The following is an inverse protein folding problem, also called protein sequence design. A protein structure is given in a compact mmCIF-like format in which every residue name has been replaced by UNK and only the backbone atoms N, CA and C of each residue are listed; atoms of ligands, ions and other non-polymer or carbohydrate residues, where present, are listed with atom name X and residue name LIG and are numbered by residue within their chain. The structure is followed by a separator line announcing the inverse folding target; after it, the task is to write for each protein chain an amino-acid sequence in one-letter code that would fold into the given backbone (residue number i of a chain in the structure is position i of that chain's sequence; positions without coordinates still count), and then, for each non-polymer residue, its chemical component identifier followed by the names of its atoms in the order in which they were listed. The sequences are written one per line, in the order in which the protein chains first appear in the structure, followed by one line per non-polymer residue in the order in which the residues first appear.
data_IF_003570285628
#
_entry.id   IF_003570285628
#
_cell.length_a   1.000
_cell.length_b   1.000
_cell.length_c   1.000
_cell.angle_alpha   90.00
_cell.angle_beta   90.00
_cell.angle_gamma   90.00
#
_symmetry.space_group_name_H-M   'P 1'
#
loop_
_entity.id
_entity.type
_entity.pdbx_description
1 polymer ?
#
# COMPACT_ATOMS: atom_id res chain seq x y z
N UNK A 1 -68.43 -10.48 -27.59
CA UNK A 1 -66.95 -11.37 -26.57
C UNK A 1 -66.08 -10.51 -27.70
N UNK A 2 -65.27 -10.37 -27.22
CA UNK A 2 -63.66 -9.79 -27.55
C UNK A 2 -62.95 -9.41 -26.02
N UNK A 3 -62.51 -10.37 -25.59
CA UNK A 3 -61.39 -9.62 -24.44
C UNK A 3 -59.93 -9.38 -25.31
N UNK A 4 -59.97 -7.64 -24.92
CA UNK A 4 -58.80 -7.47 -25.52
C UNK A 4 -57.75 -7.41 -24.52
N UNK A 5 -56.61 -8.37 -24.29
CA UNK A 5 -55.44 -8.76 -23.73
C UNK A 5 -54.12 -7.19 -23.45
N UNK A 6 -54.45 -6.58 -22.63
CA UNK A 6 -53.41 -5.72 -23.01
C UNK A 6 -52.21 -6.40 -22.06
N UNK A 7 -50.88 -6.54 -22.76
CA UNK A 7 -50.06 -7.01 -22.62
C UNK A 7 -48.97 -5.51 -22.22
N UNK A 8 -48.83 -5.45 -20.70
CA UNK A 8 -48.50 -4.38 -20.10
C UNK A 8 -46.96 -5.03 -20.49
N UNK A 9 -46.40 -4.19 -21.44
CA UNK A 9 -44.57 -4.42 -21.91
C UNK A 9 -43.62 -3.55 -20.60
N UNK A 10 -43.52 -4.23 -19.53
CA UNK A 10 -42.54 -3.90 -18.80
C UNK A 10 -41.16 -3.50 -19.32
N UNK A 11 -40.78 -2.40 -19.83
CA UNK A 11 -39.61 -2.23 -20.04
C UNK A 11 -38.82 -1.69 -18.76
N UNK A 12 -38.90 -2.70 -17.69
CA UNK A 12 -37.75 -3.13 -16.89
C UNK A 12 -35.94 -2.43 -17.33
N UNK A 13 -36.12 -1.05 -17.59
CA UNK A 13 -34.58 -0.39 -17.70
C UNK A 13 -33.40 -0.94 -16.63
N UNK A 14 -33.50 -2.20 -17.25
CA UNK A 14 -32.33 -2.72 -16.32
C UNK A 14 -30.81 -1.73 -16.66
N UNK A 15 -30.69 -0.44 -15.19
CA UNK A 15 -29.38 -0.53 -15.36
C UNK A 15 -28.29 -1.41 -14.86
N UNK A 16 -27.74 -2.29 -15.86
CA UNK A 16 -26.47 -2.80 -15.73
C UNK A 16 -25.65 -1.79 -15.31
N UNK A 17 -24.97 -1.67 -13.78
CA UNK A 17 -24.30 -1.28 -13.20
C UNK A 17 -23.29 -2.11 -13.31
N UNK A 18 -22.51 -1.59 -14.69
CA UNK A 18 -21.43 -2.81 -14.44
C UNK A 18 -20.13 -1.92 -13.82
N UNK A 19 -19.99 -2.98 -12.22
CA UNK A 19 -18.80 -2.79 -11.81
C UNK A 19 -17.89 -2.47 -12.65
N UNK A 20 -16.78 -1.38 -12.90
CA UNK A 20 -15.65 -1.92 -13.43
C UNK A 20 -15.03 -2.22 -11.98
N UNK A 21 -14.48 -3.77 -11.91
CA UNK A 21 -13.43 -4.14 -10.92
C UNK A 21 -12.24 -3.26 -11.63
N UNK A 22 -12.12 -1.80 -10.70
CA UNK A 22 -10.41 -1.40 -10.22
C UNK A 22 -9.68 -2.21 -9.55
N UNK A 23 -8.83 -3.08 -10.72
CA UNK A 23 -7.81 -4.02 -10.80
C UNK A 23 -6.56 -3.13 -9.95
N UNK A 24 -6.50 -3.24 -8.29
CA UNK A 24 -5.63 -2.75 -7.21
C UNK A 24 -5.07 -3.75 -7.05
N UNK A 25 -3.46 -3.92 -7.85
CA UNK A 25 -2.44 -5.02 -7.40
C UNK A 25 -2.32 -4.90 -6.46
N UNK A 26 -2.39 -6.02 -5.29
CA UNK A 26 -1.81 -5.79 -3.78
C UNK A 26 -1.28 -6.75 -3.43
N UNK A 27 0.13 -7.18 -2.88
CA UNK A 27 1.04 -8.35 -2.82
C UNK A 27 1.33 -7.93 -1.08
N UNK A 28 1.61 -9.28 -0.51
CA UNK A 28 1.95 -9.44 0.69
C UNK A 28 3.39 -9.38 0.84
N UNK A 29 4.14 -8.35 1.45
CA UNK A 29 6.04 -8.31 0.71
C UNK A 29 6.52 -8.26 2.43
N UNK A 30 7.73 -8.47 2.39
CA UNK A 30 8.91 -8.19 3.21
C UNK A 30 9.70 -7.05 3.28
N UNK A 31 9.19 -6.13 3.74
CA UNK A 31 10.36 -4.50 3.71
C UNK A 31 10.76 -4.74 4.78
N UNK A 32 12.72 -4.29 4.62
CA UNK A 32 13.30 -3.75 5.57
C UNK A 32 14.05 -2.54 5.39
N UNK A 33 13.83 -1.99 6.79
CA UNK A 33 13.90 -0.69 7.09
C UNK A 33 15.84 -0.21 7.61
N UNK A 34 16.05 1.07 6.90
CA UNK A 34 17.29 1.82 7.28
C UNK A 34 17.15 2.25 8.56
N UNK A 35 18.00 2.90 8.93
CA UNK A 35 18.54 3.63 10.21
C UNK A 35 19.55 4.24 10.21
N UNK A 36 20.65 4.55 9.68
CA UNK A 36 22.36 5.22 9.29
C UNK A 36 23.03 3.86 10.21
N UNK A 37 22.69 2.74 10.86
CA UNK A 37 23.55 1.43 11.32
C UNK A 37 23.02 0.39 10.76
N UNK A 38 22.25 -0.14 9.99
CA UNK A 38 21.68 -0.98 9.09
C UNK A 38 20.73 -0.13 7.95
N UNK A 39 21.49 -0.34 6.45
CA UNK A 39 20.96 0.33 5.21
C UNK A 39 21.25 1.98 5.97
N UNK A 40 22.36 2.26 5.20
CA UNK A 40 23.41 3.27 5.26
C UNK A 40 22.51 4.45 5.64
N UNK A 41 20.99 4.50 5.01
CA UNK A 41 20.05 6.04 5.07
C UNK A 41 18.39 5.35 5.61
N UNK A 42 18.08 6.83 6.00
CA UNK A 42 16.27 6.19 6.50
C UNK A 42 15.53 5.73 5.38
N UNK A 43 14.88 5.01 5.60
CA UNK A 43 13.54 4.79 4.50
C UNK A 43 13.72 3.25 4.79
N UNK A 44 13.28 2.92 3.44
CA UNK A 44 13.17 0.99 3.15
C UNK A 44 14.73 1.12 2.04
N UNK A 45 14.90 -0.07 2.85
CA UNK A 45 16.00 -0.84 2.18
C UNK A 45 15.77 -1.82 0.54
N UNK A 46 14.20 -2.49 0.94
CA UNK A 46 14.24 -3.26 0.19
C UNK A 46 13.00 -3.78 0.68
N UNK A 47 11.48 -3.83 -0.34
CA UNK A 47 10.45 -4.21 -0.71
C UNK A 47 10.54 -6.18 -1.37
N UNK A 48 10.34 -6.47 -0.81
CA UNK A 48 10.40 -8.19 -1.69
C UNK A 48 8.87 -8.83 -1.26
N UNK A 49 8.41 -9.42 -2.46
CA UNK A 49 7.18 -10.13 -2.79
C UNK A 49 7.51 -11.51 -2.05
N UNK A 50 6.89 -11.33 -1.07
CA UNK A 50 6.52 -12.82 -0.21
C UNK A 50 5.29 -13.83 -0.47
N UNK A 51 5.89 -15.09 -0.91
CA UNK A 51 5.07 -16.42 -1.09
C UNK A 51 4.06 -16.58 0.25
N UNK A 52 4.57 -16.34 1.00
CA UNK A 52 3.74 -16.94 2.44
C UNK A 52 3.76 -15.37 3.34
N UNK A 53 2.12 -14.69 3.63
CA UNK A 53 1.62 -14.02 4.33
C UNK A 53 1.97 -13.75 5.75
N UNK A 54 2.20 -15.31 6.22
CA UNK A 54 2.86 -15.12 7.52
C UNK A 54 4.08 -14.51 7.93
N UNK A 55 5.08 -14.37 6.69
CA UNK A 55 6.33 -13.94 6.63
C UNK A 55 6.35 -12.49 6.34
N UNK A 56 5.19 -12.11 5.98
CA UNK A 56 5.07 -10.41 5.45
C UNK A 56 4.62 -9.46 6.71
N UNK A 57 5.98 -8.51 6.71
CA UNK A 57 5.40 -7.36 7.76
C UNK A 57 4.33 -6.14 6.88
N UNK A 58 4.51 -6.38 5.52
CA UNK A 58 4.08 -4.76 4.76
C UNK A 58 2.61 -5.88 3.39
N UNK A 59 1.98 -4.91 3.50
CA UNK A 59 0.98 -4.84 3.02
C UNK A 59 1.50 -3.66 1.59
N UNK A 60 1.55 -4.07 0.29
CA UNK A 60 2.15 -3.24 -0.85
C UNK A 60 0.74 -3.23 -2.38
N UNK A 61 0.54 -2.38 -2.12
CA UNK A 61 -0.47 -1.57 -2.68
C UNK A 61 -0.11 -0.52 -4.02
N UNK A 62 0.36 -1.04 -5.32
CA UNK A 62 -0.35 -0.02 -6.80
C UNK A 62 -1.32 0.76 -6.90
N UNK A 63 -1.39 1.98 -6.49
CA UNK A 63 -2.44 3.24 -6.71
C UNK A 63 -3.04 3.47 -8.26
N UNK A 64 -4.05 3.68 -8.65
CA UNK A 64 -4.35 4.08 -9.98
C UNK A 64 -3.64 5.54 -10.47
N UNK A 65 -3.18 5.85 -9.30
CA UNK A 65 -2.51 7.62 -9.50
C UNK A 65 -0.70 7.11 -9.35
N UNK A 66 -0.64 5.72 -9.89
CA UNK A 66 0.74 5.47 -9.77
C UNK A 66 1.85 5.75 -8.62
N UNK A 67 0.84 5.87 -7.57
CA UNK A 67 1.88 5.77 -5.86
C UNK A 67 1.65 4.03 -5.44
N UNK A 68 2.49 4.27 -4.43
CA UNK A 68 2.78 2.81 -3.69
C UNK A 68 2.15 2.84 -2.12
N UNK A 69 0.99 2.57 -2.14
CA UNK A 69 0.98 2.55 -0.97
C UNK A 69 1.62 1.41 0.12
N UNK A 70 2.23 1.57 1.35
CA UNK A 70 2.90 0.34 2.38
C UNK A 70 1.82 0.64 3.39
N UNK A 71 1.38 -0.88 4.11
CA UNK A 71 0.64 -0.81 5.09
C UNK A 71 1.85 -1.92 5.77
N UNK A 72 2.17 -1.17 7.03
CA UNK A 72 3.10 -2.09 8.17
C UNK A 72 2.39 -2.59 8.80
N UNK A 73 2.17 -4.06 9.02
CA UNK A 73 1.34 -4.48 10.22
C UNK A 73 1.92 -4.43 11.55
N UNK A 74 1.62 -3.64 12.14
CA UNK A 74 2.72 -3.34 13.99
C UNK A 74 2.79 -5.02 14.63
N UNK A 75 1.75 -6.11 14.38
CA UNK A 75 2.11 -7.32 14.86
C UNK A 75 3.15 -8.12 14.47
N UNK A 76 3.17 -7.83 13.18
CA UNK A 76 4.44 -8.35 12.34
C UNK A 76 5.53 -7.51 12.41
N UNK A 77 5.88 -6.54 13.35
CA UNK A 77 7.07 -5.36 13.15
C UNK A 77 7.77 -5.13 14.71
N UNK A 78 9.05 -5.35 14.98
CA UNK A 78 10.17 -5.79 15.97
C UNK A 78 9.70 -3.87 16.42
N UNK A 79 9.56 -3.97 17.64
CA UNK A 79 10.11 -2.40 18.36
C UNK A 79 11.23 -1.58 17.61
N UNK A 80 12.22 -1.95 17.47
CA UNK A 80 13.64 -1.24 16.40
C UNK A 80 13.02 -1.38 14.89
N UNK A 81 12.05 -2.05 14.07
CA UNK A 81 11.49 -1.96 12.91
C UNK A 81 10.07 -1.19 13.28
N UNK A 82 9.62 -0.71 14.02
CA UNK A 82 8.52 0.86 14.52
C UNK A 82 9.22 1.64 14.82
N UNK A 83 10.55 1.74 15.52
CA UNK A 83 11.36 3.24 16.01
C UNK A 83 11.58 3.69 14.45
N UNK A 84 12.50 2.81 13.22
CA UNK A 84 13.28 2.90 11.89
C UNK A 84 11.95 3.43 11.03
N UNK A 85 10.53 3.19 11.01
CA UNK A 85 9.56 3.54 10.36
C UNK A 85 9.43 4.51 10.73
N UNK A 86 9.16 4.81 12.34
CA UNK A 86 8.67 6.22 12.65
C UNK A 86 9.29 7.82 13.37
N UNK A 87 10.76 7.05 13.00
CA UNK A 87 12.22 8.42 13.69
C UNK A 87 11.92 8.54 15.40
N UNK A 88 10.92 7.68 15.81
CA UNK A 88 10.79 8.12 17.31
C UNK A 88 9.92 6.80 18.41
N UNK A 89 9.86 6.50 19.35
CA UNK A 89 9.32 5.60 20.12
C UNK A 89 7.78 6.57 19.99
N UNK A 90 6.98 5.34 19.96
CA UNK A 90 5.18 5.49 20.57
C UNK A 90 5.35 5.40 22.06
N UNK A 91 4.52 6.07 22.58
CA UNK A 91 3.93 5.92 24.06
C UNK A 91 2.14 6.27 24.30
N UNK A 92 2.10 5.62 25.13
CA UNK A 92 0.30 5.93 25.47
C UNK A 92 -0.30 7.22 25.42
N UNK A 93 0.86 8.05 25.71
CA UNK A 93 0.47 9.76 25.48
C UNK A 93 0.65 10.19 24.42
N UNK A 94 1.49 9.67 23.32
CA UNK A 94 1.90 10.01 21.87
C UNK A 94 0.33 10.83 21.15
N UNK A 95 0.65 12.01 20.96
CA UNK A 95 -1.03 11.83 19.96
C UNK A 95 -0.24 11.62 18.50
N UNK A 96 -1.14 10.63 17.77
CA UNK A 96 -0.97 10.13 16.53
C UNK A 96 -0.73 11.08 14.93
N UNK A 97 -0.76 12.97 15.83
CA UNK A 97 -0.67 13.75 15.15
C UNK A 97 0.53 14.12 14.45
N UNK A 98 0.95 13.88 13.60
CA UNK A 98 2.34 14.97 12.74
C UNK A 98 3.83 13.75 12.97
N UNK A 99 3.31 11.88 12.60
CA UNK A 99 4.34 11.29 12.30
C UNK A 99 4.65 11.27 10.44
N UNK A 100 6.20 11.33 10.30
CA UNK A 100 6.88 11.35 8.91
C UNK A 100 7.27 10.01 8.87
N UNK A 101 7.32 9.27 7.56
CA UNK A 101 8.17 8.47 6.81
C UNK A 101 9.15 9.19 6.32
N UNK A 102 10.46 9.05 6.24
CA UNK A 102 11.57 9.71 5.56
C UNK A 102 12.22 8.45 4.43
N UNK A 103 12.45 8.58 3.19
CA UNK A 103 13.47 7.98 2.38
C UNK A 103 14.28 9.04 1.58
N UNK A 104 15.38 8.81 2.27
CA UNK A 104 16.57 9.11 1.92
C UNK A 104 17.21 8.75 0.75
N UNK A 105 17.26 8.00 0.30
CA UNK A 105 17.43 6.94 -0.93
C UNK A 105 16.45 6.66 -2.03
N UNK A 106 16.60 6.65 -3.19
CA UNK A 106 15.63 5.96 -4.14
C UNK A 106 15.80 4.66 -4.02
N UNK A 107 14.75 3.98 -4.39
CA UNK A 107 14.50 2.31 -3.96
C UNK A 107 13.76 1.78 -5.23
N UNK A 108 14.49 0.92 -6.25
CA UNK A 108 14.47 0.17 -7.37
C UNK A 108 14.02 -1.16 -6.29
N UNK A 109 12.82 -1.95 -6.42
CA UNK A 109 12.39 -2.80 -6.42
C UNK A 109 12.81 -3.88 -6.93
N UNK A 110 13.23 -5.20 -6.63
CA UNK A 110 13.41 -6.04 -7.77
C UNK A 110 12.45 -6.03 -8.41
N UNK A 111 13.12 -6.80 -9.62
CA UNK A 111 12.45 -7.62 -10.76
C UNK A 111 10.92 -8.54 -10.27
N UNK A 112 11.32 -9.45 -9.56
CA UNK A 112 10.00 -10.23 -8.90
C UNK A 112 8.69 -9.41 -8.07
N UNK A 113 9.51 -8.56 -7.75
CA UNK A 113 8.76 -7.89 -6.89
C UNK A 113 7.87 -6.44 -7.87
N UNK A 114 8.17 -6.22 -8.57
CA UNK A 114 8.03 -5.52 -9.69
C UNK A 114 6.82 -5.58 -10.32
N UNK A 115 6.96 -7.28 -11.16
CA UNK A 115 6.63 -8.39 -11.78
C UNK A 115 4.74 -8.55 -10.92
N UNK A 116 4.80 -8.70 -9.61
CA UNK A 116 3.91 -8.93 -8.69
C UNK A 116 3.04 -8.08 -8.30
N UNK A 117 3.63 -6.88 -8.26
CA UNK A 117 3.16 -5.39 -7.99
C UNK A 117 2.45 -5.03 -9.46
N UNK A 118 2.30 -5.31 -10.58
CA UNK A 118 2.40 -5.06 -11.78
C UNK A 118 2.63 -3.39 -12.15
N UNK A 119 4.08 -3.09 -11.68
CA UNK A 119 4.64 -1.81 -11.48
C UNK A 119 4.51 -1.17 -13.36
N UNK A 120 3.72 0.25 -13.12
CA UNK A 120 4.13 0.74 -14.43
C UNK A 120 5.32 0.85 -15.28
N UNK A 121 5.26 0.62 -16.51
CA UNK A 121 6.11 0.11 -17.20
C UNK A 121 7.39 1.21 -17.34
N UNK A 122 7.32 2.96 -17.06
CA UNK A 122 7.89 3.63 -17.11
C UNK A 122 8.12 4.34 -15.34
N UNK A 123 7.71 3.72 -14.29
CA UNK A 123 7.72 4.11 -13.19
C UNK A 123 8.28 2.87 -12.31
N UNK A 124 9.72 2.76 -12.12
CA UNK A 124 10.47 1.75 -11.74
C UNK A 124 11.25 2.09 -10.27
N UNK A 125 10.66 3.27 -9.87
CA UNK A 125 11.42 3.84 -8.75
C UNK A 125 11.01 4.15 -7.48
N UNK A 126 11.25 3.84 -6.28
CA UNK A 126 10.22 5.05 -4.96
C UNK A 126 11.47 6.01 -5.07
N UNK A 127 10.57 7.51 -4.90
CA UNK A 127 11.72 8.15 -4.80
C UNK A 127 11.58 8.64 -3.23
N UNK A 128 12.53 9.63 -3.11
CA UNK A 128 12.99 10.28 -2.01
C UNK A 128 12.31 11.26 -1.39
N UNK A 129 11.74 11.40 -0.16
CA UNK A 129 10.84 12.28 0.33
C UNK A 129 10.44 11.95 1.80
N UNK A 130 9.48 12.69 2.22
CA UNK A 130 9.26 13.23 3.80
C UNK A 130 7.62 12.82 3.31
N UNK A 131 7.13 11.63 3.56
CA UNK A 131 5.75 11.31 3.64
C UNK A 131 4.82 11.21 5.04
N UNK A 132 3.51 11.64 5.40
CA UNK A 132 2.89 11.12 6.03
C UNK A 132 2.75 10.07 6.51
N UNK A 133 2.43 9.70 7.50
CA UNK A 133 2.42 8.24 8.31
C UNK A 133 0.74 8.39 8.71
N UNK A 134 -0.22 7.63 8.12
CA UNK A 134 -1.53 7.18 9.05
C UNK A 134 -0.81 6.09 10.47
N UNK A 135 -1.62 6.30 11.51
CA UNK A 135 -1.02 5.83 12.37
C UNK A 135 -2.60 4.97 12.69
N UNK A 136 -2.53 3.54 12.98
CA UNK A 136 -3.91 3.01 13.48
C UNK A 136 -3.22 2.38 14.60
N UNK A 137 -4.10 1.59 15.33
CA UNK A 137 -3.58 0.45 16.41
C UNK A 137 -3.22 -0.69 15.88
N UNK A 138 -3.60 -0.74 14.74
CA UNK A 138 -3.01 -2.29 13.76
C UNK A 138 -2.22 -1.84 12.77
N UNK A 139 -1.64 -0.60 12.39
CA UNK A 139 -1.20 -0.31 11.21
C UNK A 139 -0.43 0.76 11.36
N UNK A 140 0.53 1.03 10.57
CA UNK A 140 1.56 2.32 10.37
C UNK A 140 1.18 2.46 8.68
N UNK A 141 0.37 3.53 7.95
CA UNK A 141 0.51 3.31 6.19
C UNK A 141 1.20 4.37 5.69
N UNK A 142 1.35 4.77 4.19
CA UNK A 142 2.36 5.28 3.94
C UNK A 142 2.07 5.66 2.43
N UNK A 143 1.91 6.47 1.91
CA UNK A 143 1.88 6.17 0.75
C UNK A 143 2.95 7.15 -0.24
N UNK A 144 3.82 6.41 -1.41
CA UNK A 144 4.91 6.86 -1.77
C UNK A 144 4.76 7.16 -3.48
N UNK A 145 5.75 8.10 -3.47
CA UNK A 145 6.03 8.59 -5.33
C UNK A 145 6.53 7.68 -5.77
N UNK A 146 6.29 6.95 -7.18
CA UNK A 146 6.88 6.41 -8.15
C UNK A 146 7.78 7.60 -8.81
N UNK A 147 8.95 7.08 -9.38
CA UNK A 147 9.40 7.99 -10.90
C UNK A 147 9.87 6.36 -11.75
#
# INVERSE_FOLDING_TARGET
MKKITTIALLFLSLNAFSQVETFITSIYATSTFGSYSNCTRRGLCAVKASIDNSKSNTQTIINEDNTLTLIFERDQLTKEEELKILGKEINLNTEFENFTFIMEETLEPDEETRKALNFPQNLTTITTGTYPIIITEESFTVTLKLI
#
